data_IF_263505767299
#
_entry.id   IF_263505767299
#
_cell.length_a   1.000
_cell.length_b   1.000
_cell.length_c   1.000
_cell.angle_alpha   90.00
_cell.angle_beta   90.00
_cell.angle_gamma   90.00
#
_symmetry.space_group_name_H-M   'P 1'
#
loop_
_entity.id
_entity.type
_entity.pdbx_description
1 polymer ?
#
# COMPACT_ATOMS: atom_id res chain seq x y z
N UNK A 1 5.00 15.90 0.52
CA UNK A 1 3.81 15.85 -0.50
C UNK A 1 3.63 17.10 -0.44
N UNK A 2 3.01 17.44 -2.12
CA UNK A 2 2.76 18.94 -1.96
C UNK A 2 0.83 19.24 -1.37
N UNK A 3 1.19 19.88 -0.11
CA UNK A 3 -0.08 19.87 0.40
C UNK A 3 -1.46 20.93 -0.58
N UNK A 4 -0.55 21.63 -1.60
CA UNK A 4 -1.63 22.09 -2.80
C UNK A 4 -2.72 21.67 -3.01
N UNK A 5 -2.04 20.00 -3.90
CA UNK A 5 -3.10 19.52 -4.84
C UNK A 5 -2.93 19.91 -6.08
N UNK A 6 -1.84 20.66 -6.09
CA UNK A 6 -1.80 21.30 -7.49
C UNK A 6 -1.22 20.61 -8.49
N UNK A 7 -1.61 21.12 -9.88
CA UNK A 7 -1.16 19.78 -10.84
C UNK A 7 1.02 19.87 -10.80
N UNK A 8 1.04 18.68 -11.32
CA UNK A 8 2.47 18.56 -11.35
C UNK A 8 2.87 18.26 -12.89
N UNK A 9 4.56 18.65 -12.59
CA UNK A 9 4.92 19.00 -13.97
C UNK A 9 5.06 17.71 -15.06
N UNK A 10 4.82 17.37 -15.73
CA UNK A 10 5.10 16.59 -16.53
C UNK A 10 3.80 15.73 -17.05
N UNK A 11 2.85 15.91 -16.68
CA UNK A 11 1.26 15.43 -16.68
C UNK A 11 0.73 16.57 -17.68
N UNK A 12 0.11 15.77 -18.74
CA UNK A 12 -0.60 16.99 -19.20
C UNK A 12 -2.39 16.69 -18.60
N UNK A 13 -2.55 15.91 -17.92
CA UNK A 13 -3.95 15.68 -17.17
C UNK A 13 -3.80 15.16 -15.79
N UNK A 14 -3.89 16.44 -14.99
CA UNK A 14 -4.27 16.00 -13.60
C UNK A 14 -4.70 16.22 -13.02
N UNK A 15 -5.42 15.45 -11.62
CA UNK A 15 -6.13 15.13 -10.82
C UNK A 15 -5.71 15.05 -8.86
N UNK A 16 -5.88 15.91 -8.41
CA UNK A 16 -5.27 15.32 -7.01
C UNK A 16 -6.35 16.12 -5.98
N UNK A 17 -6.34 15.50 -4.60
CA UNK A 17 -6.34 16.33 -3.34
C UNK A 17 -5.77 16.71 -2.83
N UNK A 18 -6.04 17.47 -1.71
CA UNK A 18 -5.41 18.15 -0.69
C UNK A 18 -5.46 16.61 0.62
N UNK A 19 -3.87 16.52 1.27
CA UNK A 19 -3.79 15.76 2.38
C UNK A 19 -4.07 14.00 1.52
N UNK A 20 -5.13 13.46 2.65
CA UNK A 20 -5.66 12.41 2.67
C UNK A 20 -6.95 11.80 1.54
N UNK A 21 -7.33 13.66 1.33
CA UNK A 21 -8.96 13.66 0.39
C UNK A 21 -10.00 12.56 1.65
N UNK A 22 -10.86 12.47 0.93
CA UNK A 22 -12.47 12.31 1.26
C UNK A 22 -12.91 11.17 0.44
N UNK A 23 -13.39 9.68 1.26
CA UNK A 23 -14.09 8.99 0.37
C UNK A 23 -15.25 9.14 -0.15
N UNK A 24 -16.19 10.01 0.50
CA UNK A 24 -17.58 10.69 -0.48
C UNK A 24 -17.26 12.09 -0.27
N UNK A 25 -18.28 12.57 -1.65
CA UNK A 25 -17.70 14.28 -2.01
C UNK A 25 -16.53 14.90 -2.02
N UNK A 26 -15.47 13.61 -2.70
CA UNK A 26 -14.38 14.98 -2.72
C UNK A 26 -14.38 16.29 -3.27
N UNK A 27 -13.22 16.84 -2.73
CA UNK A 27 -13.04 17.90 -3.35
C UNK A 27 -11.68 17.77 -4.42
N UNK A 28 -11.65 17.55 -5.66
CA UNK A 28 -10.58 17.29 -6.57
C UNK A 28 -10.08 18.51 -7.23
N UNK A 29 -8.71 18.69 -7.02
CA UNK A 29 -7.87 19.93 -8.57
C UNK A 29 -8.04 18.77 -9.47
N UNK A 30 -8.70 19.76 -10.73
CA UNK A 30 -8.64 18.99 -11.80
C UNK A 30 -7.75 19.82 -13.06
N UNK A 31 -6.88 19.88 -13.46
CA UNK A 31 -5.79 20.94 -13.84
C UNK A 31 -5.71 21.95 -13.40
N UNK A 32 -5.69 22.29 -11.99
CA UNK A 32 -5.73 23.74 -11.74
C UNK A 32 -6.89 23.99 -10.78
N UNK A 33 -7.78 23.19 -11.50
CA UNK A 33 -9.73 23.81 -10.87
C UNK A 33 -9.88 23.10 -9.52
N UNK A 34 -10.53 23.70 -8.81
CA UNK A 34 -10.88 22.84 -7.49
C UNK A 34 -12.38 22.51 -7.97
N UNK A 35 -12.86 21.39 -8.03
CA UNK A 35 -13.87 20.67 -7.96
C UNK A 35 -14.70 20.55 -6.93
N UNK A 36 -15.95 20.78 -6.18
CA UNK A 36 -16.42 20.11 -5.24
C UNK A 36 -17.46 18.95 -5.70
N UNK A 37 -17.17 17.63 -5.14
CA UNK A 37 -18.44 16.60 -5.70
C UNK A 37 -19.43 16.42 -4.56
N UNK A 38 -20.38 16.52 -5.20
CA UNK A 38 -21.90 16.23 -3.98
C UNK A 38 -22.34 14.57 -4.60
N UNK A 39 -23.57 14.94 -3.95
CA UNK A 39 -24.42 13.60 -4.27
C UNK A 39 -24.21 12.00 -3.99
N UNK A 40 -23.09 12.09 -2.80
CA UNK A 40 -22.55 11.24 -2.35
C UNK A 40 -21.90 10.22 -3.24
N UNK A 41 -20.82 11.17 -4.16
CA UNK A 41 -20.04 10.57 -5.17
C UNK A 41 -18.68 9.42 -4.66
N UNK A 42 -18.46 8.72 -4.95
CA UNK A 42 -17.70 7.94 -4.33
C UNK A 42 -16.07 7.98 -4.69
N UNK A 43 -15.00 8.44 -4.19
CA UNK A 43 -13.59 9.10 -4.94
C UNK A 43 -13.23 7.83 -5.76
N UNK A 44 -13.33 6.60 -5.45
CA UNK A 44 -12.47 5.35 -6.68
C UNK A 44 -13.37 5.26 -7.08
N UNK A 45 -14.70 5.93 -7.41
CA UNK A 45 -15.44 5.28 -8.29
C UNK A 45 -15.23 6.51 -9.46
N UNK A 46 -15.25 7.35 -9.17
CA UNK A 46 -14.85 8.87 -9.80
C UNK A 46 -13.61 8.80 -10.60
N UNK A 47 -12.37 8.79 -9.81
CA UNK A 47 -11.20 8.57 -10.37
C UNK A 47 -11.11 6.69 -11.34
N UNK A 48 -11.73 6.41 -11.30
CA UNK A 48 -11.76 5.45 -11.87
C UNK A 48 -12.51 6.21 -13.45
N UNK A 49 -13.67 6.05 -13.53
CA UNK A 49 -14.27 6.79 -14.32
C UNK A 49 -13.13 7.82 -15.31
N UNK A 50 -13.11 8.76 -14.43
CA UNK A 50 -11.74 9.56 -15.47
C UNK A 50 -10.74 9.76 -15.90
N UNK A 51 -9.80 8.24 -15.47
CA UNK A 51 -9.11 7.57 -15.96
C UNK A 51 -9.42 6.41 -17.40
N UNK A 52 -10.91 6.09 -17.19
CA UNK A 52 -11.38 5.48 -18.57
C UNK A 52 -11.50 6.53 -19.45
N UNK A 53 -12.18 7.74 -18.84
CA UNK A 53 -12.25 8.98 -19.87
C UNK A 53 -11.07 9.00 -20.88
N UNK A 54 -10.15 9.46 -19.52
CA UNK A 54 -8.91 10.13 -20.44
C UNK A 54 -7.72 9.12 -21.36
N UNK A 55 -8.30 7.55 -20.87
CA UNK A 55 -7.55 6.61 -21.89
C UNK A 55 -8.25 6.07 -23.56
N UNK A 56 -9.89 6.66 -23.01
CA UNK A 56 -10.67 6.68 -24.41
C UNK A 56 -10.41 8.21 -25.53
N UNK A 57 -9.73 9.41 -24.70
CA UNK A 57 -9.23 10.33 -25.21
C UNK A 57 -8.41 10.27 -26.10
N UNK A 58 -7.07 9.65 -25.24
CA UNK A 58 -6.06 9.57 -25.71
C UNK A 58 -5.91 8.38 -27.22
N UNK A 59 -7.01 7.56 -26.84
CA UNK A 59 -6.96 6.39 -28.08
C UNK A 59 -7.78 7.01 -29.31
N UNK A 60 -8.81 7.59 -29.12
CA UNK A 60 -9.55 8.86 -30.02
C UNK A 60 -8.67 9.27 -31.21
N UNK A 61 -7.61 10.25 -30.07
CA UNK A 61 -6.49 10.71 -30.31
C UNK A 61 -5.24 10.23 -31.34
N UNK A 62 -5.07 8.85 -31.26
CA UNK A 62 -4.31 7.75 -32.06
C UNK A 62 -3.12 8.16 -31.00
N UNK A 63 -2.94 8.60 -29.44
CA UNK A 63 -2.33 8.76 -28.73
C UNK A 63 -1.86 7.56 -27.95
N UNK A 64 -0.35 7.19 -27.57
CA UNK A 64 0.11 6.31 -26.82
C UNK A 64 -0.56 7.36 -25.45
N UNK A 65 -0.56 6.96 -24.01
CA UNK A 65 -0.70 7.29 -22.86
C UNK A 65 -0.16 6.46 -21.93
N UNK A 66 0.24 7.30 -20.84
CA UNK A 66 0.44 6.80 -19.40
C UNK A 66 -0.61 7.28 -18.54
N UNK A 67 -1.07 6.32 -17.46
CA UNK A 67 -1.84 6.47 -16.87
C UNK A 67 -0.95 6.19 -15.00
N UNK A 68 -1.06 7.26 -14.06
CA UNK A 68 -1.35 6.62 -12.99
C UNK A 68 -2.26 6.81 -12.16
N UNK A 69 -2.89 5.99 -11.76
CA UNK A 69 -4.12 5.87 -11.22
C UNK A 69 -3.70 5.39 -9.23
N UNK A 70 -4.26 6.21 -8.90
CA UNK A 70 -3.38 6.73 -7.37
C UNK A 70 -5.05 6.34 -6.57
N UNK A 71 -5.59 5.71 -6.10
CA UNK A 71 -6.69 5.67 -4.83
C UNK A 71 -6.22 6.25 -3.77
N UNK A 72 -7.34 6.63 -3.06
CA UNK A 72 -7.20 6.96 -1.83
C UNK A 72 -7.51 5.61 -0.59
N UNK A 73 -8.09 4.31 -1.43
CA UNK A 73 -8.29 3.13 -0.87
C UNK A 73 -7.57 2.35 -0.95
N UNK A 74 -6.98 1.71 0.60
CA UNK A 74 -7.76 2.10 1.33
C UNK A 74 -6.54 2.49 2.34
N UNK A 75 -6.54 3.93 2.17
CA UNK A 75 -5.95 4.71 3.75
C UNK A 75 -7.36 4.95 4.97
N UNK A 76 -6.76 5.26 6.06
CA UNK A 76 -7.35 5.40 7.11
C UNK A 76 -8.18 6.85 7.09
N UNK A 77 -9.54 6.92 7.20
CA UNK A 77 -10.54 6.64 7.86
C UNK A 77 -11.17 5.50 6.71
N UNK A 78 -11.30 4.00 6.82
CA UNK A 78 -12.22 3.29 6.08
C UNK A 78 -13.51 3.91 5.71
N UNK A 79 -13.74 3.88 4.58
CA UNK A 79 -15.34 3.96 4.20
C UNK A 79 -15.81 3.00 2.79
N UNK A 80 -16.49 2.37 2.68
CA UNK A 80 -16.83 1.29 1.95
C UNK A 80 -17.36 2.02 1.17
N UNK A 81 -17.72 1.77 -0.40
CA UNK A 81 -19.02 1.99 -1.09
C UNK A 81 -20.20 1.86 -0.53
N UNK A 82 -21.40 2.41 -0.54
CA UNK A 82 -22.39 2.36 0.00
C UNK A 82 -23.06 0.43 -0.55
N UNK A 83 -22.64 0.45 -1.44
CA UNK A 83 -22.94 -1.40 -1.83
C UNK A 83 -22.10 -2.39 -1.75
N UNK A 84 -20.60 -2.10 -0.79
CA UNK A 84 -19.77 -3.14 -0.14
C UNK A 84 -19.99 -2.74 1.46
N UNK A 85 -21.27 -2.23 1.64
CA UNK A 85 -21.56 -1.77 3.29
C UNK A 85 -21.42 -2.80 3.49
N UNK A 86 -21.04 -3.35 4.73
CA UNK A 86 -21.43 -5.01 6.08
C UNK A 86 -21.45 -6.09 5.11
N UNK A 87 -20.66 -6.26 3.88
CA UNK A 87 -20.33 -6.88 3.38
C UNK A 87 -19.74 -8.66 4.07
N UNK A 88 -19.02 -8.12 5.00
CA UNK A 88 -17.98 -8.52 5.85
C UNK A 88 -18.95 -9.24 7.01
N UNK A 89 -19.73 -8.05 7.45
CA UNK A 89 -20.12 -8.71 8.85
C UNK A 89 -20.26 -9.49 9.62
N UNK A 90 -20.26 -10.55 8.64
CA UNK A 90 -21.13 -12.02 9.06
C UNK A 90 -19.58 -12.89 9.15
N UNK A 91 -18.65 -12.25 8.51
CA UNK A 91 -17.48 -13.63 8.51
C UNK A 91 -16.81 -13.43 9.33
N UNK A 92 -15.93 -14.90 9.86
CA UNK A 92 -15.15 -14.54 11.05
C UNK A 92 -14.01 -14.14 10.95
N UNK A 93 -13.03 -13.74 11.05
CA UNK A 93 -11.98 -12.75 11.10
C UNK A 93 -10.45 -13.53 11.65
N UNK A 94 -9.97 -14.32 10.60
CA UNK A 94 -9.04 -15.01 11.10
C UNK A 94 -7.62 -13.95 11.61
N UNK A 95 -6.95 -13.76 12.72
CA UNK A 95 -6.38 -13.15 13.09
C UNK A 95 -4.13 -13.83 12.70
N UNK A 96 -3.76 -13.03 12.06
CA UNK A 96 -2.04 -13.14 11.95
C UNK A 96 -1.84 -14.28 13.50
N UNK A 97 -0.90 -14.88 12.85
CA UNK A 97 -0.09 -16.05 14.01
C UNK A 97 0.13 -15.32 14.62
N UNK A 98 1.22 -14.12 14.08
CA UNK A 98 1.74 -13.01 15.09
C UNK A 98 1.33 -11.90 15.69
N UNK A 99 0.11 -12.04 15.60
CA UNK A 99 -0.71 -10.85 16.28
C UNK A 99 -0.26 -10.60 17.85
N UNK A 100 -0.09 -9.32 18.04
CA UNK A 100 0.77 -8.63 19.21
C UNK A 100 1.66 -9.76 20.02
N UNK A 101 2.13 -10.27 19.22
CA UNK A 101 3.07 -11.08 19.67
C UNK A 101 4.55 -10.24 19.63
N UNK A 102 4.92 -9.74 20.35
CA UNK A 102 6.40 -8.92 20.98
C UNK A 102 7.59 -9.85 20.37
N UNK A 103 8.66 -8.71 19.42
CA UNK A 103 9.66 -9.48 19.24
C UNK A 103 10.73 -10.34 19.77
N UNK A 104 10.26 -10.97 21.11
CA UNK A 104 11.12 -10.98 22.24
C UNK A 104 10.63 -12.93 22.89
N UNK A 105 10.45 -13.20 21.57
CA UNK A 105 10.37 -14.83 22.26
C UNK A 105 9.17 -15.30 22.81
N UNK A 106 7.92 -15.30 22.72
CA UNK A 106 7.03 -15.57 23.84
C UNK A 106 7.00 -17.01 23.75
N UNK A 107 6.40 -17.76 24.93
CA UNK A 107 6.45 -18.96 25.13
C UNK A 107 4.82 -18.93 24.61
N UNK A 108 3.90 -18.33 24.72
CA UNK A 108 2.61 -18.43 24.73
C UNK A 108 1.91 -17.29 23.84
N UNK A 109 1.63 -17.22 23.10
CA UNK A 109 0.49 -16.34 22.47
C UNK A 109 -0.75 -15.93 23.57
N UNK A 110 -0.96 -14.18 23.68
CA UNK A 110 -1.55 -13.63 23.84
C UNK A 110 -3.25 -14.11 23.82
N UNK A 111 -4.04 -14.45 24.96
CA UNK A 111 -5.35 -14.49 24.54
C UNK A 111 -6.25 -13.29 24.79
N UNK A 112 -7.12 -13.31 23.86
CA UNK A 112 -7.31 -11.42 23.20
C UNK A 112 -8.86 -11.71 23.67
N UNK A 113 -9.05 -10.99 24.55
CA UNK A 113 -10.80 -10.69 25.03
C UNK A 113 -11.55 -10.47 23.55
N UNK A 114 -12.59 -11.30 23.27
CA UNK A 114 -13.59 -11.12 22.29
C UNK A 114 -14.17 -9.74 22.53
N UNK A 115 -14.77 -9.61 23.94
CA UNK A 115 -15.62 -8.26 23.52
C UNK A 115 -14.96 -6.95 23.89
N UNK A 116 -13.91 -6.96 24.07
CA UNK A 116 -12.63 -5.76 24.36
C UNK A 116 -12.42 -5.50 23.63
N UNK A 117 -11.49 -6.61 22.45
CA UNK A 117 -10.06 -6.63 22.10
C UNK A 117 -9.12 -6.19 22.48
N UNK A 118 -8.98 -6.73 23.87
CA UNK A 118 -7.87 -6.24 24.70
C UNK A 118 -7.14 -7.39 24.77
N UNK A 119 -5.71 -7.83 24.21
CA UNK A 119 -5.16 -9.06 24.81
C UNK A 119 -4.53 -8.62 26.59
N UNK A 120 -5.23 -9.91 27.13
CA UNK A 120 -4.27 -10.24 28.03
C UNK A 120 -3.40 -11.47 27.80
N UNK A 121 -2.01 -10.80 28.45
CA UNK A 121 -0.88 -11.53 28.88
C UNK A 121 -0.45 -12.17 29.98
N UNK A 122 -0.47 -13.66 29.51
CA UNK A 122 -0.42 -14.28 31.20
C UNK A 122 1.39 -13.53 32.05
N UNK A 123 0.94 -14.37 33.21
CA UNK A 123 1.97 -13.70 34.38
C UNK A 123 3.75 -13.85 34.20
N UNK A 124 3.52 -14.26 33.45
CA UNK A 124 5.45 -14.32 32.56
C UNK A 124 5.85 -13.70 31.25
N UNK A 125 4.94 -13.21 31.43
CA UNK A 125 5.54 -12.34 29.56
C UNK A 125 6.67 -11.56 30.38
N UNK A 126 7.96 -12.41 29.56
CA UNK A 126 8.98 -11.56 29.28
C UNK A 126 9.17 -10.47 28.89
N UNK A 127 8.80 -10.11 27.84
CA UNK A 127 8.48 -9.02 26.97
C UNK A 127 8.67 -7.62 27.84
N UNK A 128 7.78 -7.83 28.49
CA UNK A 128 7.88 -6.36 28.94
C UNK A 128 8.45 -5.73 29.93
N UNK A 129 9.31 -7.25 30.55
CA UNK A 129 10.25 -6.14 31.56
C UNK A 129 11.69 -6.01 31.02
N UNK A 130 11.67 -6.64 29.80
CA UNK A 130 13.15 -6.23 28.84
C UNK A 130 13.08 -5.66 27.70
N UNK A 131 11.83 -5.51 27.46
CA UNK A 131 11.40 -4.10 25.88
C UNK A 131 11.79 -3.15 26.35
N UNK A 132 13.22 -2.46 25.62
CA UNK A 132 13.03 -1.12 25.58
C UNK A 132 12.33 -0.25 25.59
N UNK A 133 12.25 0.92 26.81
CA UNK A 133 10.73 1.94 26.80
C UNK A 133 10.40 2.84 25.80
N UNK A 134 11.40 2.55 24.42
CA UNK A 134 10.59 3.14 23.01
C UNK A 134 9.71 2.26 22.76
N UNK A 135 9.63 1.00 22.75
CA UNK A 135 8.80 -0.14 22.06
C UNK A 135 7.78 -0.09 23.00
N UNK A 136 7.65 0.08 24.61
CA UNK A 136 6.21 0.11 25.19
C UNK A 136 5.87 1.65 24.85
N UNK A 137 6.15 2.68 24.92
CA UNK A 137 6.04 3.58 24.28
C UNK A 137 5.42 3.78 22.91
N UNK A 138 5.83 2.73 21.95
CA UNK A 138 5.14 2.68 20.43
C UNK A 138 4.07 2.07 20.82
N UNK A 139 4.01 0.59 21.66
CA UNK A 139 2.61 -0.20 22.01
C UNK A 139 1.36 0.58 22.46
N UNK A 140 2.02 1.97 23.00
CA UNK A 140 0.74 2.45 24.29
C UNK A 140 0.25 3.94 22.91
N UNK A 141 1.09 3.98 22.02
CA UNK A 141 0.72 5.34 20.97
C UNK A 141 -0.42 4.48 20.25
N UNK A 142 -0.58 5.23 18.85
CA UNK A 142 -1.98 4.98 18.45
C UNK A 142 -1.11 4.30 17.54
N UNK A 143 0.09 3.89 17.34
CA UNK A 143 0.34 2.49 16.09
C UNK A 143 0.43 1.29 16.69
N UNK A 144 0.04 1.02 18.12
CA UNK A 144 0.10 0.04 18.72
C UNK A 144 -1.67 -0.90 18.92
N UNK A 145 -1.33 -1.55 19.27
CA UNK A 145 -2.69 -2.32 19.49
C UNK A 145 -3.22 -2.25 20.50
N UNK A 146 -2.32 -1.92 21.67
CA UNK A 146 -2.75 -1.38 23.13
C UNK A 146 -3.61 0.05 22.98
N UNK A 147 -3.44 0.69 21.50
CA UNK A 147 -4.11 1.75 22.21
C UNK A 147 -5.12 1.91 20.26
N UNK A 148 -5.07 1.53 19.43
CA UNK A 148 -5.49 1.80 18.63
C UNK A 148 -6.79 0.75 18.67
N UNK A 149 -6.80 -0.49 19.34
CA UNK A 149 -8.25 -1.27 19.80
C UNK A 149 -8.91 -1.37 21.15
N UNK A 150 -8.18 0.11 21.80
CA UNK A 150 -9.02 0.58 22.89
C UNK A 150 -10.23 1.04 22.96
N UNK A 151 -11.18 0.45 23.23
CA UNK A 151 -12.38 0.95 23.30
C UNK A 151 -13.17 0.15 21.58
N UNK A 152 -12.33 -0.69 20.80
CA UNK A 152 -13.06 -0.26 19.57
C UNK A 152 -12.68 -1.99 19.15
N UNK A 153 -13.48 -2.85 18.50
CA UNK A 153 -13.34 -4.11 18.16
C UNK A 153 -12.35 -4.06 16.86
N UNK A 154 -11.01 -4.41 17.06
CA UNK A 154 -10.02 -4.76 15.70
C UNK A 154 -10.56 -5.04 15.16
N UNK A 155 -11.51 -6.19 15.27
CA UNK A 155 -12.19 -6.92 13.50
C UNK A 155 -13.41 -6.29 12.79
N UNK A 156 -13.53 -5.06 13.73
CA UNK A 156 -14.64 -3.66 12.52
C UNK A 156 -13.39 -2.83 12.02
N UNK A 157 -12.43 -2.69 12.48
CA UNK A 157 -11.43 -1.73 11.28
C UNK A 157 -11.27 -2.71 10.53
N UNK A 158 -10.51 -4.07 10.83
CA UNK A 158 -10.25 -4.91 9.12
C UNK A 158 -11.26 -5.39 8.54
N UNK A 159 -12.79 -5.21 9.47
CA UNK A 159 -13.84 -5.24 8.01
C UNK A 159 -14.20 -4.20 7.21
N UNK A 160 -13.99 -3.12 7.66
CA UNK A 160 -13.82 -2.27 7.15
C UNK A 160 -13.05 -1.54 6.16
N UNK A 161 -11.61 -2.10 6.09
CA UNK A 161 -10.62 -1.78 5.41
C UNK A 161 -10.63 -3.24 4.53
N UNK A 162 -11.31 -4.26 4.58
CA UNK A 162 -11.71 -5.49 3.69
C UNK A 162 -12.68 -4.56 2.66
N UNK A 163 -14.08 -4.08 3.20
CA UNK A 163 -15.31 -3.68 2.24
C UNK A 163 -14.74 -2.75 1.31
N UNK A 164 -13.87 -1.21 1.77
CA UNK A 164 -13.04 -0.02 0.95
C UNK A 164 -12.17 -0.81 -0.06
N UNK A 165 -11.79 -2.32 0.40
CA UNK A 165 -10.85 -2.38 -0.81
C UNK A 165 -11.85 -3.15 -2.06
N UNK A 166 -12.95 -3.58 -2.05
CA UNK A 166 -13.74 -3.90 -2.68
C UNK A 166 -13.75 -2.77 -3.79
N UNK A 167 -14.03 -1.73 -3.31
CA UNK A 167 -14.31 -0.68 -4.56
C UNK A 167 -12.78 -0.73 -5.75
N UNK A 168 -11.78 -0.94 -5.01
CA UNK A 168 -10.61 -0.69 -5.37
C UNK A 168 -10.28 -1.89 -6.43
N UNK A 169 -10.60 -3.16 -6.08
CA UNK A 169 -10.82 -4.61 -6.88
C UNK A 169 -11.63 -4.18 -8.36
N UNK A 170 -13.28 -3.77 -7.69
CA UNK A 170 -14.21 -2.85 -9.40
C UNK A 170 -12.96 -2.04 -9.77
N UNK A 171 -12.47 -1.32 -9.31
CA UNK A 171 -11.44 -0.40 -10.31
C UNK A 171 -10.96 -1.00 -10.96
N UNK A 172 -10.47 -1.96 -10.47
CA UNK A 172 -9.14 -2.63 -11.77
C UNK A 172 -9.65 -3.17 -12.52
N UNK A 173 -10.81 -4.16 -11.74
CA UNK A 173 -11.59 -4.74 -13.07
C UNK A 173 -12.44 -3.84 -13.73
N UNK A 174 -12.82 -2.71 -13.88
CA UNK A 174 -13.78 -1.88 -14.84
C UNK A 174 -12.31 -1.20 -15.91
N UNK A 175 -11.15 -0.55 -15.53
CA UNK A 175 -9.62 -0.52 -16.22
C UNK A 175 -9.42 -1.78 -17.40
N UNK A 176 -9.09 -3.16 -16.56
CA UNK A 176 -9.34 -3.90 -17.25
C UNK A 176 -9.78 -4.64 -18.70
N UNK A 177 -11.50 -4.31 -18.30
CA UNK A 177 -12.25 -4.20 -19.17
C UNK A 177 -12.50 -3.50 -19.99
N UNK A 178 -12.47 -1.77 -19.55
CA UNK A 178 -12.22 -0.96 -20.80
C UNK A 178 -10.67 -1.38 -21.46
N UNK A 179 -9.78 -1.52 -21.18
CA UNK A 179 -8.46 -1.84 -22.07
C UNK A 179 -8.81 -3.19 -23.16
N UNK A 180 -9.81 -4.28 -22.73
CA UNK A 180 -10.14 -5.33 -23.54
C UNK A 180 -10.91 -5.21 -24.42
N UNK A 181 -12.28 -4.22 -24.34
CA UNK A 181 -13.18 -3.82 -25.17
C UNK A 181 -12.67 -2.78 -26.48
N UNK A 182 -11.54 -1.42 -25.72
CA UNK A 182 -11.31 -1.15 -26.71
C UNK A 182 -9.96 -1.56 -27.48
N UNK A 183 -9.58 -3.01 -27.07
CA UNK A 183 -8.26 -3.54 -28.14
C UNK A 183 -7.14 -3.31 -28.06
N UNK A 184 -6.91 -2.56 -26.35
CA UNK A 184 -5.46 -1.92 -26.11
C UNK A 184 -4.83 -2.90 -25.17
N UNK A 185 -5.37 -3.84 -24.71
CA UNK A 185 -5.13 -4.99 -23.73
C UNK A 185 -3.93 -5.90 -23.84
N UNK A 186 -3.56 -6.34 -25.12
CA UNK A 186 -2.48 -6.58 -25.71
C UNK A 186 -1.66 -6.20 -25.77
N UNK A 187 -1.29 -4.77 -25.85
CA UNK A 187 -0.58 -3.48 -25.61
C UNK A 187 -0.42 -2.46 -24.88
N UNK A 188 -0.46 -2.75 -23.84
CA UNK A 188 -1.14 -1.87 -22.34
C UNK A 188 -0.03 -2.80 -21.51
N UNK A 189 1.16 -2.08 -21.10
CA UNK A 189 1.54 -2.42 -19.85
C UNK A 189 0.85 -2.09 -18.36
N UNK A 190 -0.03 -3.16 -17.36
CA UNK A 190 -0.88 -2.54 -16.32
C UNK A 190 0.11 -3.19 -15.23
N UNK A 191 0.27 -2.04 -14.86
CA UNK A 191 0.99 -2.55 -13.37
C UNK A 191 0.29 -2.14 -12.05
N UNK A 192 -0.29 -3.14 -11.01
CA UNK A 192 -0.84 -3.09 -10.05
C UNK A 192 0.20 -3.41 -8.61
N UNK A 193 -0.26 -2.31 -7.75
CA UNK A 193 0.88 -2.67 -6.87
C UNK A 193 0.48 -1.97 -5.38
N UNK A 194 0.75 -1.75 -4.33
CA UNK A 194 0.42 -0.90 -3.05
C UNK A 194 2.15 0.02 -2.88
N UNK A 195 1.58 1.03 -2.47
CA UNK A 195 2.72 1.64 -2.22
C UNK A 195 3.44 1.58 -0.27
N UNK A 196 2.53 0.97 0.17
CA UNK A 196 2.92 0.34 1.27
C UNK A 196 2.45 -1.13 1.77
N UNK A 197 2.66 -1.72 3.10
CA UNK A 197 2.08 -2.85 3.71
C UNK A 197 1.55 -1.70 4.62
N UNK A 198 0.88 -2.33 5.80
CA UNK A 198 -0.02 -2.02 7.51
C UNK A 198 0.01 -3.47 7.92
N UNK A 199 1.10 -3.40 8.93
CA UNK A 199 0.50 -4.01 10.23
C UNK A 199 -0.67 -3.72 10.79
N UNK A 200 -1.34 -5.31 11.13
CA UNK A 200 -2.61 -5.20 11.45
C UNK A 200 -3.11 -5.88 12.88
N UNK A 201 -1.76 -5.96 13.84
CA UNK A 201 -1.35 -6.28 15.32
C UNK A 201 -0.17 -7.15 14.74
N UNK A 202 0.24 -7.55 14.06
CA UNK A 202 1.40 -8.14 14.01
C UNK A 202 2.53 -7.23 14.77
N UNK A 203 3.16 -8.32 15.88
CA UNK A 203 4.07 -7.66 16.55
C UNK A 203 3.68 -6.85 17.65
N UNK A 204 2.36 -6.88 17.64
CA UNK A 204 1.83 -5.63 18.56
C UNK A 204 1.87 -4.60 18.08
N UNK A 205 1.64 -3.99 16.76
CA UNK A 205 1.46 -2.69 15.83
C UNK A 205 0.94 -3.03 14.96
N UNK A 206 -0.05 -1.72 15.01
CA UNK A 206 -0.47 -1.16 13.97
C UNK A 206 -0.01 0.15 13.01
N UNK A 207 0.07 -0.13 11.88
CA UNK A 207 0.78 1.12 10.52
C UNK A 207 1.58 0.73 9.84
N UNK A 208 2.75 1.31 9.09
CA UNK A 208 3.12 1.01 8.22
C UNK A 208 4.77 1.33 8.11
N UNK A 209 5.43 1.96 9.54
CA UNK A 209 6.37 2.57 9.73
C UNK A 209 7.26 1.47 10.32
N UNK A 210 7.95 0.54 10.09
CA UNK A 210 8.53 -0.46 10.70
C UNK A 210 9.32 -1.45 9.24
N UNK A 211 10.23 -1.94 9.89
CA UNK A 211 10.60 -2.89 8.44
C UNK A 211 10.58 -4.28 8.80
N UNK A 212 9.27 -4.30 9.20
CA UNK A 212 8.44 -5.64 9.20
C UNK A 212 8.22 -6.52 7.63
N UNK A 213 7.59 -7.45 7.07
CA UNK A 213 7.37 -7.51 6.39
C UNK A 213 5.74 -7.48 5.66
N UNK A 214 5.11 -7.04 6.93
CA UNK A 214 3.80 -6.65 6.97
C UNK A 214 3.58 -5.19 6.57
N UNK A 215 4.92 -3.81 6.57
CA UNK A 215 4.88 -3.00 6.28
C UNK A 215 5.89 -2.65 4.80
N UNK A 216 6.37 -3.49 4.83
CA UNK A 216 6.91 -3.17 3.51
C UNK A 216 7.33 -4.18 2.12
N UNK A 217 6.54 -5.55 2.39
CA UNK A 217 5.95 -6.19 1.40
C UNK A 217 4.59 -6.13 0.33
N UNK A 218 4.75 -5.34 -0.47
CA UNK A 218 3.36 -5.22 -1.20
C UNK A 218 2.84 -6.03 -2.45
N UNK A 219 1.46 -5.88 -2.59
CA UNK A 219 1.51 -6.48 -3.48
C UNK A 219 1.55 -6.16 -5.11
N UNK A 220 2.45 -7.17 -6.08
CA UNK A 220 2.46 -6.61 -7.44
C UNK A 220 2.44 -7.73 -8.41
N UNK A 221 1.40 -7.14 -9.68
CA UNK A 221 0.84 -7.84 -10.60
C UNK A 221 1.41 -6.99 -11.77
N UNK A 222 1.77 -7.56 -12.92
CA UNK A 222 2.32 -6.98 -13.95
C UNK A 222 1.62 -7.91 -15.07
N UNK A 223 1.16 -7.16 -16.04
CA UNK A 223 0.57 -7.87 -17.58
C UNK A 223 0.80 -6.62 -18.32
N UNK A 224 1.46 -7.68 -19.49
CA UNK A 224 1.20 -6.99 -20.86
C UNK A 224 1.72 -8.15 -22.08
N UNK A 225 0.82 -8.82 -22.45
CA UNK A 225 0.68 -10.14 -23.52
C UNK A 225 1.46 -9.91 -24.50
N UNK A 226 1.86 -8.65 -25.70
CA UNK A 226 2.54 -8.38 -26.34
C UNK A 226 4.52 -8.40 -25.89
N UNK A 227 4.52 -8.60 -24.90
CA UNK A 227 5.75 -8.07 -24.42
C UNK A 227 6.37 -9.39 -23.68
N UNK A 228 5.36 -10.72 -22.85
CA UNK A 228 5.72 -11.08 -21.76
C UNK A 228 4.58 -12.44 -21.85
N UNK A 229 4.93 -13.94 -20.75
CA UNK A 229 4.07 -14.64 -20.60
C UNK A 229 3.93 -14.66 -19.72
N UNK A 230 2.37 -14.40 -19.53
CA UNK A 230 1.58 -14.21 -17.74
C UNK A 230 1.01 -15.97 -17.16
N UNK A 231 1.42 -15.91 -16.25
CA UNK A 231 0.79 -17.19 -15.21
C UNK A 231 2.07 -17.26 -14.77
N UNK A 232 3.35 -16.46 -14.25
CA UNK A 232 4.69 -16.74 -13.73
C UNK A 232 4.95 -16.08 -12.59
N UNK A 233 5.25 -15.91 -11.63
CA UNK A 233 6.25 -15.53 -10.27
C UNK A 233 7.57 -15.44 -10.48
N UNK A 234 7.57 -14.14 -10.15
CA UNK A 234 8.85 -13.44 -9.90
C UNK A 234 9.07 -13.74 -8.31
N UNK A 235 10.49 -14.67 -8.20
CA UNK A 235 11.22 -14.91 -6.68
C UNK A 235 12.10 -13.91 -6.51
N UNK A 236 12.81 -13.17 -7.61
CA UNK A 236 13.68 -12.12 -7.25
C UNK A 236 13.09 -10.51 -6.32
N UNK A 237 14.02 -10.11 -6.06
CA UNK A 237 13.12 -8.68 -4.78
C UNK A 237 13.27 -7.56 -5.67
N UNK A 238 12.13 -7.35 -6.21
CA UNK A 238 11.79 -6.15 -6.55
C UNK A 238 11.14 -4.82 -5.74
N UNK A 239 11.59 -3.56 -5.99
CA UNK A 239 11.47 -2.75 -5.02
C UNK A 239 10.42 -1.58 -6.15
N UNK A 240 9.50 -0.63 -4.92
CA UNK A 240 9.27 0.47 -6.09
C UNK A 240 10.00 1.12 -6.64
N UNK A 241 11.11 1.85 -6.50
CA UNK A 241 11.88 2.36 -6.84
C UNK A 241 12.46 1.64 -8.35
N UNK A 242 11.96 0.63 -8.55
CA UNK A 242 12.26 -0.07 -9.63
C UNK A 242 11.18 -0.31 -11.26
N UNK A 243 9.94 0.56 -10.57
CA UNK A 243 8.92 0.96 -11.29
C UNK A 243 9.28 1.61 -12.64
N UNK A 244 9.84 3.02 -11.90
CA UNK A 244 9.92 3.96 -12.88
C UNK A 244 10.81 3.89 -14.13
N UNK A 245 11.92 3.09 -13.92
CA UNK A 245 12.71 2.46 -15.60
C UNK A 245 12.61 1.40 -15.82
N UNK A 246 11.25 0.64 -15.27
CA UNK A 246 10.52 -0.88 -16.00
C UNK A 246 9.84 0.22 -16.73
N UNK A 247 9.16 1.25 -16.65
CA UNK A 247 8.17 1.97 -17.49
C UNK A 247 8.65 2.67 -18.45
N UNK A 248 10.23 3.25 -18.25
CA UNK A 248 10.83 3.83 -19.30
C UNK A 248 11.32 2.42 -20.29
N UNK A 249 11.70 1.27 -19.76
CA UNK A 249 12.32 0.48 -20.53
C UNK A 249 11.37 0.36 -21.72
N UNK A 250 10.24 0.04 -20.78
CA UNK A 250 8.85 -0.91 -21.86
C UNK A 250 8.55 0.77 -22.94
N UNK A 251 8.46 1.60 -22.79
CA UNK A 251 8.48 3.18 -23.59
C UNK A 251 10.20 2.97 -24.82
N UNK A 252 10.87 2.20 -24.53
CA UNK A 252 11.83 2.29 -25.38
C UNK A 252 12.94 3.51 -25.20
N UNK A 253 12.82 4.22 -23.79
CA UNK A 253 13.42 5.24 -23.13
C UNK A 253 14.74 4.10 -22.26
N UNK A 254 15.83 5.51 -22.31
CA UNK A 254 16.65 5.51 -21.20
C UNK A 254 16.60 5.79 -20.11
N UNK A 255 17.25 4.74 -18.73
CA UNK A 255 16.69 5.12 -17.72
C UNK A 255 17.81 6.62 -16.67
N UNK A 256 16.71 7.39 -16.69
CA UNK A 256 17.42 8.75 -16.09
C UNK A 256 18.55 8.50 -14.95
N UNK A 257 19.23 9.24 -15.06
CA UNK A 257 20.53 9.06 -14.23
C UNK A 257 20.57 9.26 -12.57
N UNK A 258 19.79 10.44 -12.48
CA UNK A 258 19.33 9.77 -10.93
C UNK A 258 18.29 9.01 -10.63
N UNK A 259 17.81 8.04 -11.29
CA UNK A 259 17.09 6.79 -11.10
C UNK A 259 17.63 5.51 -10.07
N UNK A 260 17.60 5.22 -8.86
CA UNK A 260 18.34 4.41 -8.49
C UNK A 260 17.78 2.93 -8.39
N UNK A 261 16.55 2.62 -9.39
CA UNK A 261 16.39 1.59 -9.40
C UNK A 261 16.58 0.80 -10.81
N UNK A 262 16.10 -0.12 -11.00
CA UNK A 262 16.63 -1.25 -11.88
C UNK A 262 15.39 -1.46 -13.05
N UNK A 263 15.28 -1.75 -13.89
CA UNK A 263 14.44 -2.30 -14.52
C UNK A 263 14.37 -3.56 -14.53
N UNK A 264 13.07 -4.04 -14.08
CA UNK A 264 12.15 -5.67 -13.78
C UNK A 264 12.41 -6.36 -14.96
N UNK A 265 11.80 -5.58 -16.28
CA UNK A 265 11.68 -5.70 -17.67
C UNK A 265 12.04 -7.22 -18.09
N UNK A 266 13.66 -7.39 -18.26
CA UNK A 266 14.29 -8.78 -17.95
C UNK A 266 13.48 -10.02 -17.27
N UNK A 267 13.66 -9.69 -16.74
CA UNK A 267 12.94 -10.73 -15.29
C UNK A 267 11.55 -11.04 -15.58
N UNK A 268 10.72 -10.38 -15.98
CA UNK A 268 9.33 -10.25 -16.57
C UNK A 268 9.45 -11.49 -18.22
N UNK A 269 10.19 -10.72 -18.86
CA UNK A 269 10.65 -11.69 -20.25
C UNK A 269 11.27 -13.22 -19.42
N UNK A 270 11.81 -13.50 -18.45
CA UNK A 270 12.54 -14.90 -18.14
C UNK A 270 13.74 -14.77 -18.16
N UNK A 271 14.37 -13.86 -18.94
CA UNK A 271 15.69 -13.41 -19.32
C UNK A 271 16.55 -13.70 -18.01
N UNK A 272 17.82 -14.19 -18.13
CA UNK A 272 18.68 -14.38 -16.90
C UNK A 272 19.39 -13.20 -16.93
N UNK A 273 19.61 -12.13 -16.00
CA UNK A 273 20.23 -11.25 -15.59
C UNK A 273 20.82 -11.23 -13.83
N UNK A 274 22.00 -10.81 -14.18
CA UNK A 274 22.34 -10.51 -13.05
C UNK A 274 21.11 -9.68 -11.94
N UNK A 275 20.84 -10.04 -10.65
CA UNK A 275 19.98 -9.31 -10.49
C UNK A 275 20.47 -9.33 -8.39
N UNK A 276 19.95 -7.80 -8.11
CA UNK A 276 20.03 -7.85 -6.28
C UNK A 276 19.76 -9.25 -5.14
N UNK A 277 20.75 -9.41 -4.77
CA UNK A 277 20.32 -10.18 -3.34
C UNK A 277 20.22 -9.99 -2.07
N UNK A 278 20.26 -8.42 -1.66
CA UNK A 278 19.47 -7.75 -1.06
C UNK A 278 18.95 -6.00 -1.22
N UNK A 279 17.97 -5.99 -0.57
CA UNK A 279 17.73 -4.48 -0.46
C UNK A 279 18.09 -4.02 1.02
N UNK A 280 17.96 -2.20 0.90
CA UNK A 280 18.16 -1.35 1.76
C UNK A 280 16.74 -1.16 2.53
N UNK A 281 16.42 -0.39 3.36
CA UNK A 281 15.25 0.29 4.15
C UNK A 281 16.03 1.06 5.17
N UNK A 282 15.22 2.68 4.32
CA UNK A 282 15.49 3.21 5.17
C UNK A 282 13.99 3.85 6.19
N UNK A 283 14.07 4.39 7.36
CA UNK A 283 13.09 5.49 7.97
C UNK A 283 13.63 6.59 8.57
N UNK A 284 13.23 7.84 8.15
CA UNK A 284 13.68 8.70 9.50
C UNK A 284 12.71 9.11 10.75
N UNK A 285 13.36 9.46 11.80
CA UNK A 285 12.22 9.85 12.64
C UNK A 285 11.37 11.03 12.35
N UNK A 286 10.00 11.15 12.66
CA UNK A 286 9.23 12.05 12.08
C UNK A 286 8.28 12.68 13.64
N UNK A 287 8.40 14.00 13.19
CA UNK A 287 7.66 14.87 14.15
C UNK A 287 6.52 14.54 14.97
N UNK A 288 5.04 13.73 13.99
CA UNK A 288 4.14 13.84 14.38
C UNK A 288 4.09 12.36 14.77
N UNK A 289 5.12 11.26 14.38
CA UNK A 289 5.25 9.73 15.03
C UNK A 289 6.73 9.92 16.03
N UNK A 290 6.34 10.35 16.86
CA UNK A 290 8.02 10.39 17.58
C UNK A 290 8.47 9.37 18.62
N UNK A 291 7.41 8.30 18.42
CA UNK A 291 7.69 6.89 19.22
C UNK A 291 8.16 6.01 17.98
N UNK A 292 8.24 6.40 17.21
CA UNK A 292 8.85 5.35 15.77
C UNK A 292 10.09 5.89 15.44
N UNK A 293 11.02 5.20 15.97
CA UNK A 293 12.87 5.69 15.77
C UNK A 293 13.17 5.73 14.52
N UNK A 294 14.54 6.21 13.95
CA UNK A 294 15.32 6.13 12.59
C UNK A 294 15.54 5.03 12.90
N UNK A 295 15.73 4.16 11.92
CA UNK A 295 16.12 2.45 11.22
C UNK A 295 16.74 3.00 9.76
N UNK A 296 17.68 2.02 9.79
CA UNK A 296 18.33 1.05 8.63
C UNK A 296 18.07 -0.16 9.01
N UNK A 297 17.54 -0.99 7.81
CA UNK A 297 17.97 -2.46 7.94
C UNK A 297 18.30 -2.60 5.97
N UNK A 298 18.84 -3.84 6.35
CA UNK A 298 19.41 -4.84 5.01
C UNK A 298 18.08 -6.00 5.22
N UNK A 299 17.54 -6.73 4.10
CA UNK A 299 16.96 -8.01 3.33
C UNK A 299 17.61 -8.49 2.42
N UNK A 300 17.87 -10.08 3.09
CA UNK A 300 18.53 -10.82 2.05
C UNK A 300 17.03 -11.64 1.93
N UNK A 301 17.09 -12.85 1.07
CA UNK A 301 16.86 -13.75 0.51
C UNK A 301 15.85 -14.51 2.22
N UNK A 302 17.07 -14.59 2.84
CA UNK A 302 16.64 -15.53 4.49
C UNK A 302 16.56 -14.90 5.25
N UNK A 303 17.67 -13.63 5.78
CA UNK A 303 17.86 -13.02 6.74
C UNK A 303 17.45 -11.21 6.86
N UNK A 304 16.87 -10.87 7.63
CA UNK A 304 16.53 -9.76 7.95
C UNK A 304 17.29 -8.94 9.10
N UNK A 305 18.10 -7.59 9.09
CA UNK A 305 18.72 -6.92 10.30
C UNK A 305 18.24 -5.52 10.24
N UNK A 306 17.87 -4.94 11.54
CA UNK A 306 17.60 -3.98 11.61
C UNK A 306 17.92 -3.02 12.68
N UNK A 307 19.16 -1.76 12.40
CA UNK A 307 19.34 -1.20 12.93
C UNK A 307 18.36 0.04 13.73
N UNK A 308 17.84 0.19 14.80
CA UNK A 308 17.20 1.33 15.51
C UNK A 308 18.63 2.30 15.85
N UNK A 309 18.11 3.68 15.58
CA UNK A 309 19.22 4.86 16.23
C UNK A 309 18.31 5.81 17.12
N UNK A 310 19.43 6.12 18.06
CA UNK A 310 18.86 7.32 19.11
C UNK A 310 17.78 6.73 19.95
N UNK A 311 17.97 5.36 20.50
CA UNK A 311 17.28 4.49 21.03
C UNK A 311 18.03 4.01 22.40
N UNK A 312 17.72 4.12 23.30
CA UNK A 312 18.92 3.33 24.26
C UNK A 312 17.84 2.48 25.46
#
# INVERSE_FOLDING_TARGET
GNDSGAPQPGFDHWEGFKGQGEYYNPRINTNGEWIQYKDSTYVTDLLTDHAIQFMKEQKQADKPFFVYLSHKGVHDNFSAAKRHKDCYKNKELVLPPNFNTPHYGIKELPTIDKKTGKAAFGKEYYGEKMAPDWVKSQRESWHGVDYSYHGRPGDVQVRKYCETLRSVDESIGSVLDYLKEAGLDDNTLVIYMGDNGFAWGEHGLIDKRQFYEESVRVPMLVRCPSMFEGGKVIENMVQNVDVAPTIMACAGLEKAEQMVGYSFLPLLKGEKVDWRDHIFYEYYWEYEFPQTPTMHGIRTDRYKYIRYHGVW
#
